data_IF_437225719507
#
_entry.id   IF_437225719507
#
_cell.length_a   1.000
_cell.length_b   1.000
_cell.length_c   1.000
_cell.angle_alpha   90.00
_cell.angle_beta   90.00
_cell.angle_gamma   90.00
#
_symmetry.space_group_name_H-M   'P 1'
#
loop_
_entity.id
_entity.type
_entity.pdbx_description
1 polymer ?
#
# COMPACT_ATOMS: atom_id res chain seq x y z
N UNK A 1 -8.30 -11.76 -12.51
CA UNK A 1 -8.88 -12.21 -10.87
C UNK A 1 -8.53 -13.36 -10.43
N UNK A 2 -8.39 -14.59 -11.63
CA UNK A 2 -8.62 -16.40 -11.41
C UNK A 2 -7.10 -16.39 -10.66
N UNK A 3 -6.05 -15.37 -10.87
CA UNK A 3 -4.68 -15.39 -10.00
C UNK A 3 -4.58 -15.84 -8.37
N UNK A 4 -5.37 -14.61 -8.03
CA UNK A 4 -5.72 -14.88 -6.43
C UNK A 4 -5.87 -15.73 -5.75
N UNK A 5 -7.37 -16.50 -6.44
CA UNK A 5 -7.96 -17.62 -5.88
C UNK A 5 -7.29 -18.78 -5.75
N UNK A 6 -6.36 -19.02 -6.44
CA UNK A 6 -4.92 -20.08 -6.63
C UNK A 6 -3.85 -19.89 -5.39
N UNK A 7 -4.16 -18.62 -5.39
CA UNK A 7 -2.65 -18.43 -4.51
C UNK A 7 -3.31 -18.57 -2.65
N UNK A 8 -4.17 -18.25 -2.90
CA UNK A 8 -5.32 -18.48 -1.51
C UNK A 8 -4.94 -19.89 -0.79
N UNK A 9 -5.80 -20.39 -2.50
CA UNK A 9 -5.62 -22.06 -1.86
C UNK A 9 -4.49 -22.67 -1.88
N UNK A 10 -3.33 -22.10 -2.39
CA UNK A 10 -1.77 -22.52 -2.10
C UNK A 10 -1.35 -22.36 -0.50
N UNK A 11 -1.79 -21.22 0.23
CA UNK A 11 -1.64 -20.88 0.95
C UNK A 11 -2.06 -21.44 1.78
N UNK A 12 -3.33 -22.08 1.99
CA UNK A 12 -3.84 -22.57 3.26
C UNK A 12 -3.26 -24.24 2.58
N UNK A 13 -3.29 -24.65 1.41
CA UNK A 13 -2.91 -26.09 1.71
C UNK A 13 -1.08 -25.97 1.94
N UNK A 14 -0.30 -24.85 1.63
CA UNK A 14 0.98 -24.58 2.46
C UNK A 14 1.02 -24.79 4.09
N UNK A 15 -0.24 -24.25 4.61
CA UNK A 15 -0.40 -24.26 5.92
C UNK A 15 -0.47 -26.01 7.12
N UNK A 16 -1.30 -26.42 5.71
CA UNK A 16 -1.83 -27.98 6.09
C UNK A 16 -0.97 -28.40 5.80
N UNK A 17 -0.24 -28.26 4.78
CA UNK A 17 1.40 -29.07 4.74
C UNK A 17 2.75 -28.99 5.66
N UNK A 18 2.69 -27.69 6.56
CA UNK A 18 3.20 -27.86 7.74
C UNK A 18 3.00 -28.45 8.92
N UNK A 19 1.78 -27.82 9.04
CA UNK A 19 1.06 -28.50 10.72
C UNK A 19 1.60 -29.98 10.13
N UNK A 20 0.92 -30.82 9.30
CA UNK A 20 1.90 -32.11 8.89
C UNK A 20 3.22 -32.54 9.61
N UNK A 21 3.76 -32.01 8.29
CA UNK A 21 5.52 -31.66 8.88
C UNK A 21 5.59 -31.63 10.68
N UNK A 22 5.23 -30.76 11.05
CA UNK A 22 5.68 -29.95 12.39
C UNK A 22 4.68 -31.28 13.67
N UNK A 23 3.58 -31.32 13.22
CA UNK A 23 3.13 -32.23 14.47
C UNK A 23 3.31 -33.57 13.73
N UNK A 24 4.06 -34.46 12.48
CA UNK A 24 4.60 -35.45 12.74
C UNK A 24 5.58 -35.58 13.49
N UNK A 25 6.83 -34.39 13.29
CA UNK A 25 7.85 -34.66 14.23
C UNK A 25 7.64 -34.12 15.44
N UNK A 26 6.76 -33.43 16.03
CA UNK A 26 5.95 -33.34 17.56
C UNK A 26 5.98 -34.35 17.90
N UNK A 27 4.93 -35.57 17.16
CA UNK A 27 4.70 -36.58 17.68
C UNK A 27 5.80 -37.48 17.63
N UNK A 28 6.68 -37.60 16.83
CA UNK A 28 8.36 -38.61 17.17
C UNK A 28 9.02 -38.30 17.96
N UNK A 29 8.28 -36.88 18.45
CA UNK A 29 9.47 -36.66 19.79
C UNK A 29 8.62 -37.10 21.09
N UNK A 30 7.33 -37.14 20.85
CA UNK A 30 6.50 -37.85 22.19
C UNK A 30 6.61 -39.43 22.40
N UNK A 31 6.61 -39.51 21.15
CA UNK A 31 6.46 -40.90 21.12
C UNK A 31 7.61 -41.99 21.61
N UNK A 32 8.47 -41.43 21.51
CA UNK A 32 9.90 -42.36 22.13
C UNK A 32 10.74 -43.02 21.02
N UNK A 33 10.66 -43.14 20.28
CA UNK A 33 11.68 -44.14 18.99
C UNK A 33 10.80 -45.02 19.10
N UNK A 34 9.85 -45.78 19.51
CA UNK A 34 9.73 -47.59 19.59
C UNK A 34 8.65 -47.29 18.78
N UNK A 35 8.55 -47.13 17.25
CA UNK A 35 7.60 -47.32 15.99
C UNK A 35 8.24 -47.11 15.25
N UNK A 36 8.76 -47.81 14.07
CA UNK A 36 9.87 -47.58 12.70
C UNK A 36 8.46 -46.74 11.93
N UNK A 37 9.41 -45.60 11.58
CA UNK A 37 8.97 -44.15 10.70
C UNK A 37 8.32 -44.35 10.19
N UNK A 38 7.75 -45.34 9.10
CA UNK A 38 6.50 -46.03 8.14
C UNK A 38 5.31 -46.20 9.13
N UNK A 39 5.59 -47.05 10.11
CA UNK A 39 4.19 -46.78 11.27
C UNK A 39 3.72 -45.66 11.67
N UNK A 40 4.50 -44.91 12.63
CA UNK A 40 4.53 -43.57 13.06
C UNK A 40 3.74 -42.82 11.48
N UNK A 41 4.66 -42.41 10.84
CA UNK A 41 3.87 -41.76 9.31
C UNK A 41 2.44 -42.50 9.08
N UNK A 42 2.09 -43.59 8.84
CA UNK A 42 1.05 -44.26 8.65
C UNK A 42 -0.36 -44.16 9.96
N UNK A 43 0.34 -43.41 11.01
CA UNK A 43 -0.60 -43.49 12.08
C UNK A 43 -0.79 -42.04 12.08
N UNK A 44 -0.14 -41.04 12.18
CA UNK A 44 -0.15 -39.69 11.54
C UNK A 44 -0.77 -38.82 10.90
N UNK A 45 -0.79 -39.94 9.66
CA UNK A 45 -1.52 -39.70 8.35
C UNK A 45 -3.09 -40.47 8.84
N UNK A 46 -3.35 -41.34 9.52
CA UNK A 46 -4.83 -41.57 9.75
C UNK A 46 -5.02 -40.58 10.93
N UNK A 47 -4.55 -39.95 12.23
CA UNK A 47 -4.91 -39.61 13.20
C UNK A 47 -5.23 -37.70 12.34
N UNK A 48 -4.58 -37.33 11.40
CA UNK A 48 -4.82 -36.33 10.74
C UNK A 48 -5.57 -36.26 9.48
N UNK A 49 -6.09 -37.27 8.57
CA UNK A 49 -6.62 -37.24 7.86
C UNK A 49 -8.55 -37.68 8.45
N UNK A 50 -8.49 -38.26 10.15
CA UNK A 50 -9.64 -38.10 10.74
C UNK A 50 -9.84 -37.03 11.45
N UNK A 51 -8.47 -36.28 11.56
CA UNK A 51 -9.02 -34.88 11.85
C UNK A 51 -9.49 -33.98 11.28
N UNK A 52 -8.71 -34.12 10.29
CA UNK A 52 -9.13 -32.88 8.15
C UNK A 52 -10.36 -33.52 8.00
N UNK A 53 -11.58 -34.39 8.31
CA UNK A 53 -13.01 -34.70 7.84
C UNK A 53 -13.56 -34.43 9.39
N UNK A 54 -13.41 -33.20 10.05
CA UNK A 54 -13.93 -32.94 11.38
C UNK A 54 -14.22 -31.37 11.47
N UNK A 55 -15.31 -31.47 12.04
CA UNK A 55 -15.74 -29.86 12.36
C UNK A 55 -14.80 -29.07 12.30
N UNK A 56 -13.91 -29.41 13.08
CA UNK A 56 -12.97 -28.39 14.18
C UNK A 56 -11.82 -27.67 13.08
N UNK A 57 -11.60 -29.03 12.07
CA UNK A 57 -10.68 -28.15 11.17
C UNK A 57 -11.10 -27.07 9.95
N UNK A 58 -12.43 -27.05 9.99
CA UNK A 58 -12.63 -25.86 9.24
C UNK A 58 -13.27 -24.41 9.88
N UNK A 59 -12.73 -24.65 11.22
CA UNK A 59 -12.56 -23.45 12.34
C UNK A 59 -11.61 -23.18 12.02
N UNK A 60 -9.97 -23.65 12.28
CA UNK A 60 -9.09 -23.46 11.89
C UNK A 60 -8.88 -22.77 10.55
N UNK A 61 -9.04 -23.04 9.70
CA UNK A 61 -9.17 -22.68 8.25
C UNK A 61 -10.17 -21.61 8.27
N UNK A 62 -10.88 -21.27 8.55
CA UNK A 62 -11.99 -20.35 8.83
C UNK A 62 -10.95 -18.83 9.13
N UNK A 63 -10.62 -19.08 10.30
CA UNK A 63 -9.57 -18.15 11.46
C UNK A 63 -8.06 -17.31 10.61
N UNK A 64 -7.95 -18.60 9.76
CA UNK A 64 -6.31 -18.50 9.27
C UNK A 64 -6.82 -17.65 7.55
N UNK A 65 -7.96 -18.01 7.22
CA UNK A 65 -8.72 -17.54 5.69
C UNK A 65 -9.13 -16.03 6.32
N UNK A 66 -10.25 -15.67 7.74
CA UNK A 66 -9.94 -14.42 8.14
C UNK A 66 -9.03 -13.50 7.73
N UNK A 67 -7.98 -14.23 9.02
CA UNK A 67 -6.57 -13.29 9.35
C UNK A 67 -5.82 -12.87 8.21
N UNK A 68 -5.95 -13.59 6.77
CA UNK A 68 -5.16 -13.45 5.71
C UNK A 68 -5.76 -12.06 4.87
N UNK A 69 -7.12 -12.19 5.04
CA UNK A 69 -8.16 -11.17 4.69
C UNK A 69 -7.89 -9.86 5.09
N UNK A 70 -7.62 -10.31 6.25
CA UNK A 70 -7.42 -8.82 7.53
C UNK A 70 -6.00 -8.58 7.16
N UNK A 71 -5.09 -9.17 6.36
CA UNK A 71 -3.21 -8.75 6.12
C UNK A 71 -3.25 -8.22 4.44
N UNK A 72 -4.17 -8.69 3.64
CA UNK A 72 -4.47 -8.36 2.65
C UNK A 72 -5.12 -7.09 2.55
N UNK A 73 -5.93 -6.81 3.92
CA UNK A 73 -6.41 -5.27 3.71
C UNK A 73 -5.47 -4.21 4.23
N UNK A 74 -4.39 -4.69 4.98
CA UNK A 74 -2.96 -3.50 5.53
C UNK A 74 -2.74 -2.91 4.59
N UNK A 75 -1.88 -3.22 3.36
CA UNK A 75 -1.45 -2.43 3.01
C UNK A 75 -2.19 -1.02 1.68
N UNK A 76 -1.86 0.16 2.31
CA UNK A 76 -2.46 1.36 1.72
C UNK A 76 -1.09 1.91 0.76
N UNK A 77 -1.79 2.66 0.19
CA UNK A 77 -0.89 3.96 -0.73
C UNK A 77 -1.66 5.71 -0.59
N UNK A 78 -0.65 6.35 -0.63
CA UNK A 78 -1.55 7.91 -0.46
C UNK A 78 -0.46 8.36 -1.73
N UNK A 79 -0.65 9.22 -3.00
CA UNK A 79 -0.21 10.15 -3.38
C UNK A 79 -0.14 11.13 -2.93
N UNK A 80 0.67 11.99 -1.92
CA UNK A 80 1.02 12.87 -2.30
C UNK A 80 2.17 13.83 -3.28
N UNK A 81 1.29 15.09 -3.39
CA UNK A 81 2.00 16.07 -4.05
C UNK A 81 2.73 16.80 -3.32
N UNK A 82 4.15 16.97 -4.12
CA UNK A 82 5.62 17.92 -3.56
C UNK A 82 5.98 18.44 -4.60
N UNK A 83 6.02 20.15 -3.79
CA UNK A 83 6.72 20.77 -4.75
C UNK A 83 8.02 20.50 -5.54
N UNK A 84 7.85 20.29 -6.91
CA UNK A 84 9.39 19.96 -7.46
C UNK A 84 9.93 20.66 -8.20
N UNK A 85 9.05 21.79 -8.47
CA UNK A 85 10.10 22.92 -8.65
C UNK A 85 9.08 23.82 -9.66
N UNK A 86 9.46 25.09 -10.21
CA UNK A 86 8.96 26.36 -10.68
C UNK A 86 8.62 26.26 -12.43
N UNK A 87 7.73 26.73 -12.56
CA UNK A 87 7.51 26.62 -14.25
C UNK A 87 7.64 28.22 -14.41
N UNK A 88 8.40 29.12 -15.34
CA UNK A 88 8.41 30.03 -14.99
C UNK A 88 7.98 30.50 -17.22
N UNK A 89 6.75 31.67 -17.21
CA UNK A 89 6.63 31.48 -18.28
C UNK A 89 6.77 33.29 -18.50
N UNK A 90 7.32 33.77 -19.61
CA UNK A 90 7.86 35.46 -20.11
C UNK A 90 6.17 35.82 -20.34
N UNK A 91 5.65 36.56 -19.72
CA UNK A 91 4.35 37.37 -20.42
C UNK A 91 5.09 38.26 -21.11
N UNK A 92 4.89 38.96 -21.98
CA UNK A 92 4.69 40.08 -22.85
C UNK A 92 3.64 41.28 -22.03
N UNK A 93 3.65 42.44 -21.52
CA UNK A 93 2.76 43.62 -21.62
C UNK A 93 3.19 44.55 -22.67
N UNK A 94 2.75 44.49 -23.53
CA UNK A 94 2.28 45.75 -24.52
C UNK A 94 1.91 46.85 -23.60
N UNK A 95 2.52 48.13 -23.59
CA UNK A 95 1.97 49.84 -23.51
C UNK A 95 2.93 50.37 -24.06
N UNK A 96 2.00 52.05 -24.27
CA UNK A 96 2.26 52.99 -24.36
C UNK A 96 2.90 54.13 -23.90
N UNK A 97 4.03 54.35 -23.95
CA UNK A 97 4.24 55.35 -22.70
C UNK A 97 4.09 57.07 -23.75
N UNK A 98 3.94 57.94 -23.01
CA UNK A 98 4.02 58.87 -23.37
C UNK A 98 5.20 59.81 -23.11
N UNK A 99 5.50 60.13 -24.21
CA UNK A 99 6.98 61.09 -24.45
C UNK A 99 6.57 62.75 -24.66
N UNK A 100 6.53 63.98 -23.84
CA UNK A 100 6.27 65.01 -24.23
C UNK A 100 7.62 65.44 -24.96
N UNK A 101 7.02 66.02 -26.21
CA UNK A 101 7.64 66.47 -26.95
C UNK A 101 7.79 68.12 -27.46
N UNK A 102 8.49 69.22 -27.00
CA UNK A 102 8.43 70.67 -27.11
C UNK A 102 8.60 70.91 -28.07
N UNK A 103 7.35 71.76 -29.03
CA UNK A 103 7.81 72.08 -30.42
C UNK A 103 7.18 73.85 -30.53
N UNK A 104 8.07 74.64 -30.92
CA UNK A 104 7.98 76.24 -31.05
C UNK A 104 7.82 76.52 -32.36
N UNK A 105 6.46 77.10 -32.50
CA UNK A 105 6.28 78.16 -33.62
C UNK A 105 6.44 79.26 -33.68
N UNK A 106 7.02 80.14 -34.50
CA UNK A 106 6.65 81.69 -34.72
C UNK A 106 5.15 81.91 -35.12
N UNK A 107 4.94 83.15 -33.74
CA UNK A 107 3.80 84.11 -34.41
C UNK A 107 4.03 85.33 -34.48
N UNK A 108 3.47 85.59 -35.26
CA UNK A 108 3.35 87.28 -35.82
C UNK A 108 2.62 88.37 -34.95
N UNK A 109 2.96 89.26 -33.81
CA UNK A 109 2.35 89.92 -33.14
C UNK A 109 1.43 91.30 -34.01
N UNK A 110 0.38 91.68 -33.70
CA UNK A 110 -0.13 92.72 -33.88
C UNK A 110 0.91 94.01 -33.84
N UNK A 111 2.07 94.26 -34.83
CA UNK A 111 3.06 95.28 -34.33
C UNK A 111 4.05 94.54 -35.48
N UNK A 112 3.80 93.24 -35.95
CA UNK A 112 5.21 92.92 -36.73
C UNK A 112 6.41 92.18 -36.25
N UNK A 113 6.36 92.09 -34.88
CA UNK A 113 7.50 91.51 -34.07
C UNK A 113 7.27 89.88 -34.18
N UNK A 114 8.18 89.12 -34.30
CA UNK A 114 8.14 87.54 -34.14
C UNK A 114 8.61 87.26 -32.88
N UNK A 115 7.45 86.51 -32.26
CA UNK A 115 8.02 86.08 -31.03
C UNK A 115 7.56 84.30 -31.24
N UNK A 116 8.33 83.77 -30.70
CA UNK A 116 7.97 82.18 -30.47
C UNK A 116 6.90 81.80 -29.53
N UNK A 117 5.91 80.49 -29.66
CA UNK A 117 5.08 80.41 -28.83
C UNK A 117 5.80 78.69 -28.86
N UNK A 118 5.66 78.22 -27.46
CA UNK A 118 6.02 76.95 -27.24
C UNK A 118 4.74 75.96 -27.05
N UNK A 119 4.56 74.96 -27.59
CA UNK A 119 3.69 74.23 -27.10
C UNK A 119 4.00 72.66 -26.86
N UNK A 120 3.50 72.04 -26.21
CA UNK A 120 3.68 70.72 -25.65
C UNK A 120 2.82 69.53 -26.46
N UNK A 121 3.46 68.78 -26.83
CA UNK A 121 2.67 67.26 -27.69
C UNK A 121 3.28 66.92 -27.22
N UNK A 122 2.48 65.69 -26.74
CA UNK A 122 2.41 63.95 -26.24
C UNK A 122 2.30 62.84 -27.53
N UNK A 123 3.35 62.71 -27.26
CA UNK A 123 3.31 61.30 -28.77
C UNK A 123 3.70 60.04 -27.98
N UNK A 124 2.72 58.91 -28.38
CA UNK A 124 3.01 57.62 -27.36
C UNK A 124 3.82 56.79 -28.35
N UNK A 125 5.30 56.19 -27.96
CA UNK A 125 5.92 55.35 -27.96
C UNK A 125 5.56 53.85 -27.78
N UNK A 126 5.53 53.15 -28.13
CA UNK A 126 5.25 51.49 -28.07
C UNK A 126 6.33 51.29 -26.89
N UNK A 127 6.12 50.42 -25.49
CA UNK A 127 7.06 50.16 -24.96
C UNK A 127 6.99 48.46 -24.52
N UNK A 128 7.93 47.59 -24.57
CA UNK A 128 7.29 46.07 -24.36
C UNK A 128 7.96 46.37 -22.61
N UNK A 129 7.32 45.71 -22.01
CA UNK A 129 7.39 45.17 -20.10
C UNK A 129 7.44 43.47 -20.44
N UNK A 130 8.18 42.88 -19.94
CA UNK A 130 8.31 41.49 -19.84
C UNK A 130 8.27 41.54 -17.97
N UNK A 131 6.98 39.78 -17.32
CA UNK A 131 7.09 39.76 -16.00
C UNK A 131 7.14 38.52 -16.65
N UNK A 132 7.58 37.65 -15.03
CA UNK A 132 8.26 36.15 -15.14
C UNK A 132 7.28 35.98 -14.42
N UNK A 133 6.17 34.75 -14.95
CA UNK A 133 4.92 34.48 -14.34
C UNK A 133 5.31 32.97 -13.86
N UNK A 134 5.47 32.84 -12.19
CA UNK A 134 6.03 31.34 -12.16
C UNK A 134 4.71 30.77 -11.91
N UNK A 135 4.71 29.12 -12.06
CA UNK A 135 3.91 28.29 -11.21
C UNK A 135 4.69 26.98 -11.01
N UNK A 136 4.10 26.67 -9.27
CA UNK A 136 4.84 25.88 -9.35
C UNK A 136 4.24 24.24 -9.63
N UNK A 137 5.38 23.26 -10.03
CA UNK A 137 5.43 22.05 -10.51
C UNK A 137 5.08 21.06 -9.68
N UNK A 138 4.22 20.47 -9.49
CA UNK A 138 4.20 19.12 -8.67
C UNK A 138 4.25 18.22 -9.09
N UNK A 139 4.99 17.09 -8.50
CA UNK A 139 5.34 16.01 -8.09
C UNK A 139 4.81 14.69 -7.60
N UNK A 140 4.26 13.66 -7.75
CA UNK A 140 3.70 12.87 -7.16
C UNK A 140 4.37 11.93 -7.07
N UNK A 141 4.75 11.79 -5.04
CA UNK A 141 5.42 10.55 -4.37
C UNK A 141 4.66 9.43 -3.83
N UNK A 142 4.19 8.23 -4.58
CA UNK A 142 3.67 7.28 -3.56
C UNK A 142 4.31 6.81 -2.37
N UNK A 143 4.03 7.13 -1.55
CA UNK A 143 3.84 6.57 0.00
C UNK A 143 3.12 5.00 0.72
N UNK A 144 3.96 4.67 0.67
CA UNK A 144 3.16 2.95 1.07
C UNK A 144 3.83 3.01 2.64
N UNK A 145 2.43 2.47 2.94
CA UNK A 145 2.25 2.05 4.52
C UNK A 145 1.51 0.66 5.23
N UNK A 146 1.63 0.25 5.74
CA UNK A 146 0.91 -0.75 6.87
C UNK A 146 0.08 -0.54 7.93
N UNK A 147 -1.34 0.11 7.60
CA UNK A 147 -2.30 -0.17 8.84
C UNK A 147 -1.96 -0.93 10.25
N UNK A 148 -1.37 -0.54 11.23
CA UNK A 148 -1.01 -1.65 12.23
C UNK A 148 -2.36 -2.38 12.75
N UNK A 149 -3.20 -1.99 12.40
CA UNK A 149 -5.01 -2.68 13.34
C UNK A 149 -4.88 -3.80 12.27
N UNK A 150 -4.68 -3.73 11.41
CA UNK A 150 -5.22 -4.85 10.21
C UNK A 150 -4.06 -5.71 10.35
N UNK A 151 -2.83 -5.14 10.55
CA UNK A 151 -1.73 -6.45 10.93
C UNK A 151 -2.06 -6.81 12.41
N UNK A 152 -1.96 -6.22 13.42
CA UNK A 152 -2.23 -7.45 14.65
C UNK A 152 -3.65 -8.00 14.57
N UNK A 153 -4.71 -8.03 13.72
CA UNK A 153 -5.63 -8.77 14.32
C UNK A 153 -5.49 -9.52 13.26
N UNK A 154 -5.34 -9.75 12.04
CA UNK A 154 -4.47 -10.59 10.93
C UNK A 154 -3.53 -11.92 11.47
N UNK A 155 -2.43 -10.91 12.14
CA UNK A 155 -1.63 -11.94 12.79
C UNK A 155 -2.20 -12.70 13.82
N UNK A 156 -3.12 -11.68 14.84
CA UNK A 156 -3.24 -12.43 15.88
C UNK A 156 -4.51 -13.61 16.05
N UNK A 157 -5.27 -13.87 14.50
CA UNK A 157 -6.08 -14.72 13.98
C UNK A 157 -5.51 -15.89 13.82
N UNK A 158 -4.10 -15.66 12.81
CA UNK A 158 -3.89 -16.83 12.62
C UNK A 158 -2.56 -17.16 13.69
N UNK A 159 -2.52 -17.02 14.80
CA UNK A 159 -1.91 -16.85 15.81
C UNK A 159 -2.89 -18.18 17.16
N UNK A 160 -3.98 -17.74 16.39
CA UNK A 160 -5.05 -18.15 17.26
C UNK A 160 -5.23 -19.78 16.96
N UNK A 161 -5.82 -19.55 15.53
CA UNK A 161 -6.26 -20.95 15.17
C UNK A 161 -4.81 -22.16 14.99
N UNK A 162 -3.47 -21.60 14.74
CA UNK A 162 -2.58 -22.54 14.99
C UNK A 162 -2.46 -23.30 16.45
N UNK A 163 -2.92 -22.45 17.52
CA UNK A 163 -2.65 -22.66 18.95
C UNK A 163 -4.44 -23.72 18.99
N UNK A 164 -5.36 -23.22 18.75
CA UNK A 164 -6.45 -24.34 18.25
C UNK A 164 -6.01 -25.27 17.49
N UNK A 165 -5.10 -25.83 16.51
CA UNK A 165 -5.25 -26.63 15.82
C UNK A 165 -3.83 -27.62 16.68
N UNK A 166 -2.74 -27.00 16.97
CA UNK A 166 -2.47 -27.70 17.93
C UNK A 166 -2.57 -28.31 18.77
N UNK A 167 -3.53 -27.71 20.05
CA UNK A 167 -4.12 -28.37 20.87
C UNK A 167 -5.53 -29.71 20.28
N UNK A 168 -5.78 -29.40 19.40
CA UNK A 168 -6.73 -30.67 18.57
C UNK A 168 -5.98 -31.31 18.67
N UNK A 169 -4.61 -31.50 17.81
CA UNK A 169 -3.73 -32.88 16.86
C UNK A 169 -3.65 -33.61 18.77
N UNK A 170 -3.23 -32.94 19.52
CA UNK A 170 -2.63 -33.25 20.87
C UNK A 170 -4.37 -34.18 21.34
N UNK A 171 -4.81 -33.78 21.28
CA UNK A 171 -6.10 -34.27 21.67
C UNK A 171 -6.44 -35.63 21.36
N UNK A 172 -6.44 -35.39 19.81
CA UNK A 172 -6.68 -36.96 18.64
C UNK A 172 -6.12 -37.84 19.09
N UNK A 173 -4.25 -37.43 19.29
CA UNK A 173 -3.34 -38.15 19.16
C UNK A 173 -3.75 -39.32 20.59
N UNK A 174 -3.91 -38.00 22.20
CA UNK A 174 -4.17 -38.82 23.33
C UNK A 174 -5.18 -39.74 23.17
N UNK A 175 -6.73 -39.44 22.73
CA UNK A 175 -8.20 -40.51 22.17
C UNK A 175 -7.35 -42.04 21.76
N UNK A 176 -6.62 -41.42 20.79
CA UNK A 176 -6.04 -42.08 19.84
C UNK A 176 -5.24 -43.49 20.73
N UNK A 177 -3.84 -42.87 21.45
CA UNK A 177 -3.12 -43.86 22.43
C UNK A 177 -3.74 -44.45 23.47
N UNK A 178 -5.34 -43.92 24.17
CA UNK A 178 -6.00 -44.71 25.14
C UNK A 178 -6.20 -46.03 24.37
N UNK A 179 -7.13 -46.02 23.24
CA UNK A 179 -7.35 -46.75 22.64
C UNK A 179 -6.61 -47.79 22.05
N UNK A 180 -5.63 -47.69 21.97
CA UNK A 180 -4.93 -48.55 21.36
C UNK A 180 -4.14 -49.52 22.76
N UNK A 181 -3.83 -48.75 24.27
CA UNK A 181 -3.54 -49.45 25.51
C UNK A 181 -5.05 -50.02 25.66
N UNK A 182 -6.20 -50.56 25.35
CA UNK A 182 -6.93 -51.29 25.41
C UNK A 182 -7.43 -52.81 24.74
N UNK A 183 -6.29 -52.51 23.41
CA UNK A 183 -6.80 -53.10 22.53
C UNK A 183 -5.63 -54.61 22.42
N UNK A 184 -4.19 -54.34 22.72
CA UNK A 184 -3.35 -55.07 23.29
C UNK A 184 -3.22 -56.02 24.65
N UNK A 185 -4.54 -55.88 24.88
CA UNK A 185 -4.92 -56.93 26.07
C UNK A 185 -5.79 -58.29 26.28
N UNK A 186 -5.91 -58.41 24.86
CA UNK A 186 -6.72 -59.96 24.39
C UNK A 186 -5.95 -60.32 23.89
#
# INVERSE_FOLDING_TARGET
>A
MIEVGWILVAIVWLAVALTTIFGGLFLRKITNKESGVTVVAKKTARVFFAWALSAKVFVVIALITLGLAFLMMAPHHEVIMIPAGYAYRLEEHGGFYPVPDLYCYPMTLPGGETKFECSQATHYVPVYRYSLIGREIYSSVPIYWLDPGFVLIGSGLIIVALILACYWMVQANNDWADRYVWMTKE
#
